data_IF_824937908530
#
_entry.id   IF_824937908530
#
_cell.length_a   1.000
_cell.length_b   1.000
_cell.length_c   1.000
_cell.angle_alpha   90.00
_cell.angle_beta   90.00
_cell.angle_gamma   90.00
#
_symmetry.space_group_name_H-M   'P 1'
#
loop_
_entity.id
_entity.type
_entity.pdbx_description
1 polymer ?
#
# COMPACT_ATOMS: atom_id res chain seq x y z
N UNK A 1 -9.82 20.50 -38.83
CA UNK A 1 -11.05 20.00 -37.72
C UNK A 1 -9.96 18.77 -37.56
N UNK A 2 -9.72 18.88 -36.01
CA UNK A 2 -8.68 17.92 -35.24
C UNK A 2 -8.71 18.96 -33.57
N UNK A 3 -10.10 18.42 -33.23
CA UNK A 3 -10.00 19.02 -31.89
C UNK A 3 -10.99 18.55 -31.48
N UNK A 4 -10.83 17.01 -30.99
CA UNK A 4 -11.16 16.00 -29.85
C UNK A 4 -11.12 14.67 -29.20
N UNK A 5 -9.45 14.72 -28.83
CA UNK A 5 -9.53 13.28 -28.61
C UNK A 5 -8.66 13.67 -27.26
N UNK A 6 -8.11 14.79 -26.38
CA UNK A 6 -8.19 15.14 -25.33
C UNK A 6 -8.77 15.17 -24.27
N UNK A 7 -10.09 15.42 -24.60
CA UNK A 7 -11.16 15.63 -23.04
C UNK A 7 -11.07 13.73 -22.62
N UNK A 8 -11.26 13.08 -23.30
CA UNK A 8 -11.48 11.68 -22.92
C UNK A 8 -10.66 10.96 -21.97
N UNK A 9 -9.04 11.59 -22.68
CA UNK A 9 -8.39 10.86 -21.97
C UNK A 9 -8.04 11.68 -20.43
N UNK A 10 -8.52 13.02 -20.26
CA UNK A 10 -8.85 13.32 -18.95
C UNK A 10 -9.79 12.87 -18.16
N UNK A 11 -10.53 12.57 -18.60
CA UNK A 11 -11.96 12.00 -17.95
C UNK A 11 -11.40 10.67 -17.21
N UNK A 12 -10.80 9.84 -18.11
CA UNK A 12 -10.03 8.75 -17.16
C UNK A 12 -9.14 8.84 -15.88
N UNK A 13 -8.12 9.84 -16.28
CA UNK A 13 -7.14 9.89 -15.00
C UNK A 13 -7.89 10.23 -14.13
N UNK A 14 -9.16 11.67 -14.05
CA UNK A 14 -10.20 12.08 -13.02
C UNK A 14 -10.48 10.85 -12.03
N UNK A 15 -11.36 9.64 -12.96
CA UNK A 15 -12.03 8.66 -13.18
C UNK A 15 -11.14 7.85 -11.31
N UNK A 16 -9.97 7.39 -12.27
CA UNK A 16 -8.78 6.98 -11.23
C UNK A 16 -8.25 7.67 -10.18
N UNK A 17 -7.75 8.57 -10.34
CA UNK A 17 -8.10 9.42 -9.29
C UNK A 17 -8.76 9.78 -8.01
N UNK A 18 -10.22 9.81 -8.92
CA UNK A 18 -11.24 9.93 -7.19
C UNK A 18 -11.66 8.40 -6.92
N UNK A 19 -10.90 7.45 -7.56
CA UNK A 19 -11.43 5.83 -7.22
C UNK A 19 -10.04 5.59 -5.77
N UNK A 20 -8.80 6.30 -6.17
CA UNK A 20 -7.30 6.52 -5.33
C UNK A 20 -7.94 7.06 -4.05
N UNK A 21 -8.44 8.33 -4.10
CA UNK A 21 -9.43 9.23 -2.64
C UNK A 21 -9.78 8.60 -2.22
N UNK A 22 -11.16 7.93 -2.57
CA UNK A 22 -11.64 7.20 -1.76
C UNK A 22 -11.84 5.90 -1.19
N UNK A 23 -10.75 5.13 -1.36
CA UNK A 23 -10.21 3.91 -1.24
C UNK A 23 -8.97 4.17 -0.35
N UNK A 24 -8.49 4.51 0.31
CA UNK A 24 -7.08 5.00 1.04
C UNK A 24 -6.06 3.98 0.67
N UNK A 25 -5.10 4.08 1.02
CA UNK A 25 -3.78 2.96 1.16
C UNK A 25 -4.31 1.85 2.07
N UNK A 26 -4.67 2.11 3.19
CA UNK A 26 -5.33 0.88 4.02
C UNK A 26 -6.20 -0.20 3.92
N UNK A 27 -7.23 0.27 2.76
CA UNK A 27 -8.31 -0.55 2.12
C UNK A 27 -7.64 -1.58 0.71
N UNK A 28 -6.69 -1.00 0.41
CA UNK A 28 -6.04 -1.78 -0.33
C UNK A 28 -5.45 -3.03 0.02
N UNK A 29 -4.44 -2.60 1.10
CA UNK A 29 -3.37 -3.77 1.57
C UNK A 29 -4.67 -4.87 2.34
N UNK A 30 -5.51 -3.83 2.96
CA UNK A 30 -6.41 -5.07 3.99
C UNK A 30 -7.38 -6.20 2.84
N UNK A 31 -7.42 -5.50 1.34
CA UNK A 31 -7.74 -6.77 0.49
C UNK A 31 -6.93 -7.59 -0.39
N UNK A 32 -5.49 -7.56 0.28
CA UNK A 32 -4.25 -8.42 0.09
C UNK A 32 -4.75 -9.40 1.13
N UNK A 33 -5.35 -9.29 2.53
CA UNK A 33 -5.28 -10.03 3.25
C UNK A 33 -7.11 -10.90 3.45
N UNK A 34 -7.57 -10.22 2.66
CA UNK A 34 -8.92 -10.85 2.56
C UNK A 34 -9.39 -11.79 1.16
N UNK A 35 -7.99 -11.93 0.24
CA UNK A 35 -8.65 -12.83 -0.67
C UNK A 35 -9.23 -13.80 -0.36
N UNK A 36 -10.66 -14.26 -1.12
CA UNK A 36 -11.63 -15.46 -1.15
C UNK A 36 -10.75 -16.76 -0.71
N UNK A 37 -11.06 -17.54 0.34
CA UNK A 37 -10.30 -18.76 0.67
C UNK A 37 -10.81 -19.23 -0.52
N UNK A 38 -10.50 -19.54 -1.78
CA UNK A 38 -11.64 -20.55 -3.09
C UNK A 38 -9.62 -20.59 -3.73
N UNK A 39 -8.70 -20.29 -3.67
CA UNK A 39 -7.39 -21.37 -4.63
C UNK A 39 -7.06 -22.52 -3.14
N UNK A 40 -7.23 -23.78 -3.59
CA UNK A 40 -6.75 -24.98 -3.52
C UNK A 40 -5.66 -24.34 -3.62
N UNK A 41 -4.38 -24.38 -2.97
CA UNK A 41 -2.97 -24.15 -3.42
C UNK A 41 -2.73 -25.78 -3.68
N UNK A 42 -2.85 -25.97 -4.80
CA UNK A 42 -2.11 -27.14 -5.27
C UNK A 42 -0.80 -27.55 -5.10
N UNK A 43 0.28 -27.94 -3.87
CA UNK A 43 1.34 -28.18 -4.11
C UNK A 43 2.96 -28.08 -4.55
N UNK A 44 2.58 -26.79 -5.20
CA UNK A 44 4.09 -26.22 -5.93
C UNK A 44 4.69 -25.28 -4.84
N UNK A 45 5.63 -24.89 -5.02
CA UNK A 45 6.41 -23.86 -3.93
C UNK A 45 6.17 -22.73 -5.13
N UNK A 46 5.76 -21.44 -4.02
CA UNK A 46 5.61 -20.30 -4.84
C UNK A 46 6.93 -19.82 -5.80
N UNK A 47 7.05 -19.45 -7.09
CA UNK A 47 7.99 -19.56 -8.15
C UNK A 47 9.06 -18.41 -7.42
N UNK A 48 10.70 -18.78 -7.57
CA UNK A 48 11.55 -18.45 -6.88
C UNK A 48 11.37 -16.89 -7.58
N UNK A 49 11.33 -16.14 -8.26
CA UNK A 49 10.66 -14.81 -8.63
C UNK A 49 10.04 -13.77 -7.71
N UNK A 50 8.76 -14.77 -7.20
CA UNK A 50 7.80 -13.95 -6.29
C UNK A 50 8.55 -13.82 -4.68
N UNK A 51 9.02 -14.85 -4.45
CA UNK A 51 9.95 -14.81 -3.03
C UNK A 51 11.08 -14.15 -3.06
N UNK A 52 11.64 -13.78 -4.08
CA UNK A 52 12.80 -12.85 -4.36
C UNK A 52 12.47 -11.57 -4.12
N UNK A 53 11.13 -10.91 -5.13
CA UNK A 53 10.61 -9.90 -4.50
C UNK A 53 9.88 -9.43 -3.29
N UNK A 54 9.15 -10.47 -2.72
CA UNK A 54 8.88 -10.48 -1.06
C UNK A 54 9.98 -10.07 -0.30
N UNK A 55 11.04 -10.53 -0.61
CA UNK A 55 12.44 -10.31 0.16
C UNK A 55 12.49 -9.00 -0.15
N UNK A 56 12.26 -7.93 -0.66
CA UNK A 56 12.80 -6.81 -1.27
C UNK A 56 12.21 -5.91 -0.50
N UNK A 57 11.11 -6.20 -0.21
CA UNK A 57 9.85 -5.67 0.80
C UNK A 57 10.11 -5.69 2.21
N UNK A 58 11.14 -7.00 2.57
CA UNK A 58 11.39 -6.53 4.34
C UNK A 58 12.05 -5.76 4.32
N UNK A 59 13.15 -5.01 3.78
CA UNK A 59 14.28 -4.10 4.32
C UNK A 59 13.43 -2.75 4.74
N UNK A 60 12.31 -2.27 3.84
CA UNK A 60 11.66 -1.00 3.93
C UNK A 60 10.45 -1.05 5.09
N UNK A 61 10.05 -2.39 4.89
CA UNK A 61 9.24 -2.69 6.17
C UNK A 61 10.16 -2.46 7.61
N UNK A 62 11.31 -2.88 7.79
CA UNK A 62 11.96 -3.38 8.86
C UNK A 62 12.66 -1.99 8.83
N UNK A 63 12.92 -0.75 8.38
CA UNK A 63 13.00 -0.23 8.49
C UNK A 63 11.73 1.07 9.19
N UNK A 64 10.86 0.97 8.22
CA UNK A 64 9.95 1.78 9.14
C UNK A 64 9.79 1.21 10.82
N UNK A 65 9.68 -0.07 10.66
CA UNK A 65 9.12 -0.92 12.43
C UNK A 65 10.17 -0.14 13.18
N UNK A 66 11.59 -0.16 12.45
CA UNK A 66 12.58 0.38 13.43
C UNK A 66 12.15 2.02 13.92
N UNK A 67 12.03 2.41 12.77
CA UNK A 67 11.80 4.11 12.88
C UNK A 67 10.98 4.30 14.03
N UNK A 68 9.76 3.58 13.89
CA UNK A 68 8.46 3.55 14.75
C UNK A 68 9.26 3.31 16.22
N UNK A 69 9.51 2.25 16.37
CA UNK A 69 10.16 1.63 17.56
C UNK A 69 11.13 2.86 18.55
N UNK A 70 11.77 3.50 17.38
CA UNK A 70 12.86 4.69 17.96
C UNK A 70 12.08 6.07 18.66
N UNK A 71 11.14 6.21 17.58
CA UNK A 71 9.80 6.99 18.51
C UNK A 71 9.37 6.81 19.82
N UNK A 72 9.28 5.61 20.00
CA UNK A 72 8.35 4.93 21.14
C UNK A 72 9.40 5.49 21.95
N UNK A 73 10.43 4.72 21.99
CA UNK A 73 11.48 4.91 23.04
C UNK A 73 12.10 6.28 23.73
N UNK A 74 11.82 7.61 22.30
CA UNK A 74 12.20 8.86 22.54
C UNK A 74 10.92 9.25 23.13
N UNK A 75 9.68 8.58 23.22
CA UNK A 75 8.76 9.85 23.73
C UNK A 75 7.95 8.73 25.02
N UNK A 76 8.57 7.45 25.46
CA UNK A 76 8.93 7.14 26.80
C UNK A 76 9.83 7.70 27.65
N UNK A 77 11.02 8.26 27.15
CA UNK A 77 12.35 8.85 27.49
C UNK A 77 11.77 9.94 28.03
N UNK A 78 11.10 10.97 27.02
CA UNK A 78 10.46 12.14 27.67
C UNK A 78 9.53 12.24 28.65
N UNK A 79 8.24 11.17 28.48
CA UNK A 79 7.55 10.86 29.76
C UNK A 79 8.12 10.62 30.93
N UNK A 80 9.33 9.93 31.29
CA UNK A 80 9.94 9.61 32.64
C UNK A 80 10.94 11.02 32.80
N UNK A 81 11.50 11.39 32.34
CA UNK A 81 12.16 12.83 32.14
C UNK A 81 11.25 14.10 32.45
N UNK A 82 9.88 14.02 31.80
CA UNK A 82 9.28 14.92 32.77
C UNK A 82 8.40 14.77 33.97
N UNK A 83 8.29 13.33 34.07
CA UNK A 83 7.84 13.02 35.53
C UNK A 83 8.83 12.79 36.76
N UNK A 84 10.32 13.60 36.25
CA UNK A 84 11.42 13.65 37.31
C UNK A 84 11.33 15.24 37.50
N UNK A 85 11.00 15.74 36.32
CA UNK A 85 11.61 17.45 36.50
C UNK A 85 9.99 18.02 37.18
N UNK A 86 8.77 17.08 37.39
CA UNK A 86 7.47 17.33 38.20
C UNK A 86 7.41 16.93 39.44
N UNK A 87 8.43 15.87 39.79
CA UNK A 87 8.84 15.16 41.05
C UNK A 87 9.53 15.97 41.87
N UNK A 88 10.90 16.82 41.00
CA UNK A 88 11.53 17.79 41.56
C UNK A 88 10.92 18.89 42.85
N UNK A 89 9.78 19.27 42.85
CA UNK A 89 9.23 20.14 43.30
C UNK A 89 9.95 21.36 42.28
N UNK A 90 8.26 22.19 41.93
CA UNK A 90 8.65 23.15 41.25
C UNK A 90 7.78 24.22 41.56
N UNK A 91 8.60 24.94 42.16
CA UNK A 91 8.44 26.54 43.16
C UNK A 91 8.43 27.39 41.80
N UNK A 92 7.84 27.61 40.85
CA UNK A 92 7.54 28.07 39.81
C UNK A 92 6.75 30.00 40.49
N UNK A 93 7.61 30.72 39.52
CA UNK A 93 6.94 32.25 40.00
C UNK A 93 5.07 32.67 39.46
N UNK A 94 4.79 33.32 39.74
CA UNK A 94 3.34 33.28 39.23
C UNK A 94 3.19 33.76 37.94
N UNK A 95 4.03 34.49 36.82
CA UNK A 95 4.37 34.72 35.53
C UNK A 95 4.53 33.43 35.02
N UNK A 96 5.02 32.26 35.33
CA UNK A 96 5.85 31.45 34.65
C UNK A 96 4.73 30.37 35.10
N UNK A 97 3.69 30.35 35.49
CA UNK A 97 2.70 29.21 36.19
C UNK A 97 2.15 28.61 34.45
N UNK A 98 2.56 29.12 33.05
CA UNK A 98 1.84 28.84 32.19
C UNK A 98 2.53 27.27 31.81
N UNK A 99 4.00 27.46 31.91
CA UNK A 99 4.88 26.27 31.61
C UNK A 99 4.56 25.36 32.29
N UNK A 100 4.40 25.23 34.05
CA UNK A 100 3.73 24.23 34.43
C UNK A 100 2.57 23.53 34.33
N UNK A 101 1.59 24.58 34.27
CA UNK A 101 0.24 23.93 33.01
C UNK A 101 0.69 23.13 31.65
N UNK A 102 1.21 23.59 31.47
CA UNK A 102 1.79 22.58 29.82
C UNK A 102 2.21 21.40 30.45
N UNK A 103 3.25 21.31 31.11
CA UNK A 103 3.84 20.12 31.73
C UNK A 103 3.05 18.86 32.54
N UNK A 104 1.95 19.94 32.88
CA UNK A 104 1.03 18.72 33.86
C UNK A 104 0.21 18.29 32.54
N UNK A 105 -0.61 19.07 31.58
CA UNK A 105 -0.98 18.52 30.37
C UNK A 105 -0.70 17.26 29.57
N UNK A 106 0.75 17.82 29.24
CA UNK A 106 1.82 16.65 28.88
C UNK A 106 1.79 15.60 29.22
N UNK A 107 2.14 15.52 30.81
CA UNK A 107 2.13 14.47 31.50
C UNK A 107 1.04 13.68 31.11
N UNK A 108 -0.26 14.18 31.58
CA UNK A 108 -2.00 13.91 31.33
C UNK A 108 -2.04 13.35 30.06
N UNK A 109 -1.54 13.84 29.11
CA UNK A 109 -1.43 13.39 27.77
C UNK A 109 -0.36 11.82 27.39
N UNK A 110 0.72 11.63 28.20
CA UNK A 110 1.36 10.72 27.98
C UNK A 110 1.06 9.23 28.56
N UNK A 111 0.09 9.87 29.14
CA UNK A 111 -0.72 8.44 30.15
C UNK A 111 -1.94 8.19 29.39
N UNK A 112 -2.50 8.85 28.38
CA UNK A 112 -3.79 8.09 27.82
C UNK A 112 -3.59 7.41 26.91
N UNK A 113 -2.73 6.88 25.83
CA UNK A 113 -2.09 6.09 25.26
C UNK A 113 -1.78 5.27 25.68
N UNK A 114 -1.52 4.76 26.68
CA UNK A 114 -2.20 3.21 27.43
C UNK A 114 -3.30 2.74 27.24
N UNK A 115 -3.77 3.28 27.17
CA UNK A 115 -5.72 3.47 27.39
C UNK A 115 -6.25 2.89 25.89
N UNK A 116 -5.67 3.93 24.78
CA UNK A 116 -6.22 4.29 23.78
C UNK A 116 -5.13 3.98 22.67
N UNK A 117 -5.88 3.21 21.25
CA UNK A 117 -5.22 3.11 20.45
C UNK A 117 -4.43 3.73 19.60
N UNK A 118 -2.46 3.24 19.32
CA UNK A 118 -1.68 3.98 18.79
C UNK A 118 -1.91 5.01 17.63
N UNK A 119 -2.58 5.14 16.87
CA UNK A 119 -2.83 6.14 15.89
C UNK A 119 -3.31 7.34 16.51
N UNK A 120 -3.83 7.66 17.62
CA UNK A 120 -4.17 8.57 18.61
C UNK A 120 -2.50 9.40 18.95
N UNK A 121 -1.60 8.17 19.73
CA UNK A 121 -0.26 8.99 20.11
C UNK A 121 0.35 10.09 19.40
N UNK A 122 0.37 9.89 18.06
CA UNK A 122 1.25 10.54 16.98
C UNK A 122 0.39 12.04 16.85
N UNK A 123 -0.93 11.83 16.81
CA UNK A 123 -1.30 13.81 16.75
C UNK A 123 -1.00 14.52 18.04
N UNK A 124 -1.46 13.79 18.94
CA UNK A 124 -1.14 14.01 20.49
C UNK A 124 0.27 14.73 20.82
N UNK A 125 0.97 13.48 20.36
CA UNK A 125 2.58 14.24 20.21
C UNK A 125 2.91 15.23 19.82
N UNK A 126 2.88 15.90 18.60
CA UNK A 126 2.45 16.77 17.80
C UNK A 126 1.80 18.13 18.25
N UNK A 127 0.65 18.06 19.03
CA UNK A 127 -0.04 18.80 19.22
C UNK A 127 0.53 18.98 20.86
N UNK A 128 1.30 18.25 21.72
CA UNK A 128 2.54 18.86 22.68
C UNK A 128 3.47 19.63 22.22
N UNK A 129 4.43 19.39 21.21
CA UNK A 129 5.28 20.08 20.79
C UNK A 129 5.20 21.38 20.28
N UNK A 130 3.80 21.71 19.68
CA UNK A 130 3.25 22.89 19.11
C UNK A 130 2.90 24.02 19.81
N UNK A 131 2.51 23.14 21.28
CA UNK A 131 1.71 23.92 22.30
C UNK A 131 2.83 24.46 23.11
N UNK A 132 3.45 23.54 23.37
CA UNK A 132 5.21 23.93 23.93
C UNK A 132 5.91 25.31 23.55
N UNK A 133 5.87 25.46 21.98
CA UNK A 133 7.04 26.25 21.42
C UNK A 133 6.03 27.57 21.51
N UNK A 134 4.69 27.72 21.54
CA UNK A 134 3.56 28.27 21.45
C UNK A 134 3.83 28.91 23.01
N UNK A 135 3.80 28.09 23.84
CA UNK A 135 4.12 28.50 25.66
C UNK A 135 5.33 29.20 25.80
N UNK A 136 6.02 28.88 25.33
CA UNK A 136 7.27 29.38 25.08
C UNK A 136 7.61 30.77 24.62
N UNK A 137 6.62 31.31 23.14
CA UNK A 137 6.68 32.49 22.72
C UNK A 137 5.60 33.13 23.32
N UNK A 138 4.78 32.91 24.20
CA UNK A 138 3.96 33.38 24.77
C UNK A 138 4.37 34.01 26.01
N UNK A 139 5.16 33.26 26.72
CA UNK A 139 6.01 33.43 28.44
C UNK A 139 6.97 34.46 28.15
N UNK A 140 7.24 35.19 29.46
CA UNK A 140 8.17 36.33 29.74
C UNK A 140 9.70 35.62 29.20
N UNK A 141 10.65 36.03 28.62
CA UNK A 141 11.89 35.32 28.50
C UNK A 141 13.11 35.82 29.80
N UNK A 142 12.63 35.83 31.34
CA UNK A 142 12.50 36.04 32.52
C UNK A 142 12.96 34.54 33.10
N UNK A 143 11.34 34.26 32.60
CA UNK A 143 10.95 32.66 33.08
C UNK A 143 12.40 31.22 32.65
N UNK A 144 13.45 31.70 31.63
CA UNK A 144 14.41 30.94 31.46
C UNK A 144 15.06 30.58 32.04
N UNK A 145 15.11 31.81 33.44
CA UNK A 145 16.48 31.68 34.24
C UNK A 145 15.38 31.55 35.73
N UNK A 146 14.75 32.10 35.74
CA UNK A 146 13.72 31.35 37.19
C UNK A 146 13.14 29.99 36.99
N UNK A 147 12.80 28.93 35.45
CA UNK A 147 12.37 28.31 35.33
C UNK A 147 13.17 27.58 35.13
N UNK A 148 14.32 27.13 34.71
CA UNK A 148 15.37 26.63 33.73
C UNK A 148 15.27 24.92 32.98
N UNK A 149 14.97 24.33 34.54
CA UNK A 149 14.61 22.92 34.42
C UNK A 149 13.61 22.87 33.39
N UNK A 150 12.61 23.35 33.66
CA UNK A 150 10.83 23.61 32.94
C UNK A 150 11.08 23.93 31.48
N UNK A 151 12.02 25.18 31.47
CA UNK A 151 12.50 25.49 29.99
C UNK A 151 12.84 24.59 29.42
N UNK A 152 14.08 23.65 29.70
CA UNK A 152 15.26 23.25 28.84
C UNK A 152 14.37 22.32 28.91
N UNK A 153 13.75 21.25 29.37
CA UNK A 153 12.41 19.82 29.45
C UNK A 153 11.38 20.27 28.06
N UNK A 154 10.75 21.41 27.74
CA UNK A 154 9.79 22.02 26.70
C UNK A 154 10.91 22.09 25.51
N UNK A 155 12.04 22.73 25.44
CA UNK A 155 12.83 22.50 24.61
C UNK A 155 13.14 21.33 23.57
N UNK A 156 13.61 20.27 25.12
CA UNK A 156 13.55 18.83 24.78
C UNK A 156 13.33 17.97 23.64
N UNK A 157 11.28 18.10 24.83
CA UNK A 157 10.30 17.50 23.65
C UNK A 157 10.04 18.59 22.27
N UNK A 158 10.12 19.50 22.24
CA UNK A 158 10.06 20.19 21.14
C UNK A 158 10.96 19.93 19.97
N UNK A 159 12.28 19.94 20.05
CA UNK A 159 13.42 19.11 19.39
C UNK A 159 13.22 18.11 19.04
N UNK A 160 12.98 17.22 20.07
CA UNK A 160 13.24 16.08 19.98
C UNK A 160 11.87 15.22 18.83
N UNK A 161 10.90 16.06 19.46
CA UNK A 161 9.25 16.09 18.76
C UNK A 161 9.63 16.57 17.28
N UNK A 162 10.29 17.31 16.82
CA UNK A 162 10.55 17.53 15.53
C UNK A 162 11.18 16.89 14.58
N UNK A 163 12.56 16.98 15.48
CA UNK A 163 13.52 15.79 14.72
C UNK A 163 12.43 14.33 14.25
N UNK A 164 12.10 13.62 15.23
CA UNK A 164 11.29 12.57 14.74
C UNK A 164 10.45 12.44 13.63
N UNK A 165 9.52 13.61 14.03
CA UNK A 165 8.44 13.93 12.90
C UNK A 165 9.21 13.84 11.54
N UNK A 166 9.91 14.78 11.11
CA UNK A 166 10.89 15.58 10.31
C UNK A 166 11.40 13.59 9.62
N UNK A 167 12.25 12.68 10.62
CA UNK A 167 12.86 11.33 10.24
C UNK A 167 11.61 10.55 9.65
N UNK A 168 10.72 10.64 10.46
CA UNK A 168 9.31 9.54 9.94
C UNK A 168 8.44 10.25 8.80
N UNK A 169 8.62 11.13 8.60
CA UNK A 169 8.31 11.53 6.70
C UNK A 169 8.92 11.29 5.88
N UNK A 170 10.43 11.35 6.08
CA UNK A 170 11.09 10.91 5.01
C UNK A 170 11.63 9.50 5.04
N UNK A 171 11.41 8.70 6.49
CA UNK A 171 11.60 7.63 6.01
C UNK A 171 10.21 6.65 5.66
N UNK A 172 9.13 7.02 5.82
CA UNK A 172 7.55 6.98 5.23
C UNK A 172 7.25 7.49 3.23
N UNK A 173 8.26 8.51 3.47
CA UNK A 173 8.26 9.07 1.80
C UNK A 173 9.44 8.23 0.71
N UNK A 174 10.26 7.46 1.73
CA UNK A 174 11.47 6.88 0.66
C UNK A 174 10.94 5.26 0.73
N UNK A 175 10.18 4.46 1.63
CA UNK A 175 9.46 3.44 2.30
C UNK A 175 8.16 3.34 0.80
N UNK A 176 7.41 4.30 1.19
CA UNK A 176 6.78 4.33 -0.46
C UNK A 176 7.01 4.24 -1.32
N UNK A 177 7.94 5.30 -2.06
CA UNK A 177 8.69 4.72 -3.08
C UNK A 177 9.16 3.99 -3.39
N UNK A 178 9.33 2.98 -2.89
CA UNK A 178 10.41 2.14 -3.21
C UNK A 178 9.21 0.48 -3.08
N UNK A 179 8.15 0.92 -1.88
CA UNK A 179 6.93 -0.77 -1.70
C UNK A 179 5.89 -0.82 -2.72
N UNK A 180 5.41 0.79 -3.21
CA UNK A 180 4.41 0.78 -4.19
C UNK A 180 4.73 0.29 -5.52
N UNK A 181 5.94 0.69 -6.12
CA UNK A 181 5.81 0.21 -7.35
C UNK A 181 5.88 -1.31 -7.30
N UNK A 182 7.16 -1.94 -6.22
CA UNK A 182 6.80 -3.20 -6.41
C UNK A 182 5.41 -4.20 -6.03
N UNK A 183 4.87 -3.43 -5.16
CA UNK A 183 3.40 -3.91 -4.77
C UNK A 183 2.56 -4.38 -6.09
N UNK A 184 2.74 -3.12 -6.89
CA UNK A 184 1.85 -2.90 -8.18
C UNK A 184 2.64 -4.00 -9.36
N UNK A 185 3.84 -3.92 -9.32
CA UNK A 185 4.39 -4.87 -10.74
C UNK A 185 3.95 -6.27 -10.27
N UNK A 186 4.37 -6.57 -8.50
CA UNK A 186 3.41 -7.78 -8.16
C UNK A 186 1.80 -8.31 -8.68
N UNK A 187 1.07 -6.85 -8.32
CA UNK A 187 -0.19 -6.89 -9.08
C UNK A 187 -0.70 -7.18 -10.17
N UNK A 188 0.57 -6.38 -11.06
CA UNK A 188 0.41 -6.51 -12.22
C UNK A 188 0.90 -7.56 -12.86
N UNK A 189 1.72 -8.72 -12.49
CA UNK A 189 2.00 -9.73 -12.94
C UNK A 189 1.45 -10.87 -12.02
N UNK A 190 1.12 -10.79 -10.71
CA UNK A 190 0.09 -12.36 -10.01
C UNK A 190 -0.59 -11.69 -9.99
N UNK A 191 -1.36 -10.53 -9.44
CA UNK A 191 -2.13 -10.05 -9.33
C UNK A 191 -3.59 -10.56 -10.03
N UNK A 192 -4.74 -10.95 -9.84
CA UNK A 192 -6.06 -11.36 -10.16
C UNK A 192 -6.70 -11.01 -11.33
N UNK A 193 -5.74 -9.64 -11.76
CA UNK A 193 -6.06 -8.95 -13.28
C UNK A 193 -5.26 -8.37 -14.25
N UNK A 194 -4.13 -9.43 -14.49
CA UNK A 194 -2.57 -8.43 -15.46
C UNK A 194 -3.26 -9.61 -16.54
N UNK A 195 -2.68 -9.13 -17.51
CA UNK A 195 -2.53 -9.52 -19.16
C UNK A 195 -1.60 -10.98 -18.84
N UNK A 196 -1.60 -11.79 -20.09
CA UNK A 196 -1.06 -13.02 -20.17
C UNK A 196 0.07 -13.44 -19.77
N UNK A 197 0.81 -13.88 -19.94
CA UNK A 197 2.20 -14.54 -19.45
C UNK A 197 3.16 -14.57 -21.19
N UNK A 198 3.85 -14.13 -21.15
CA UNK A 198 4.54 -14.43 -22.79
C UNK A 198 4.49 -15.38 -23.08
N UNK A 199 4.83 -16.06 -22.36
CA UNK A 199 4.88 -17.88 -22.34
C UNK A 199 4.02 -18.45 -22.53
N UNK A 200 2.66 -18.01 -22.00
CA UNK A 200 1.09 -18.57 -22.60
C UNK A 200 0.82 -17.88 -23.64
N UNK A 201 0.79 -16.93 -24.23
CA UNK A 201 0.47 -16.42 -25.50
C UNK A 201 1.24 -17.43 -26.71
N UNK A 202 2.71 -17.56 -26.45
CA UNK A 202 3.25 -18.27 -26.90
C UNK A 202 2.96 -19.86 -27.34
N UNK A 203 2.32 -20.34 -26.37
CA UNK A 203 1.31 -21.65 -26.04
C UNK A 203 0.55 -21.50 -26.87
N UNK A 204 -0.35 -20.73 -26.18
CA UNK A 204 -1.83 -20.98 -27.40
C UNK A 204 -1.71 -20.23 -28.47
N UNK A 205 -0.63 -19.49 -29.58
CA UNK A 205 -0.41 -19.67 -30.36
C UNK A 205 0.45 -20.45 -31.03
N UNK A 206 1.32 -21.45 -30.83
CA UNK A 206 1.60 -22.66 -31.21
C UNK A 206 0.57 -23.75 -30.95
N UNK A 207 -0.35 -23.81 -30.17
CA UNK A 207 -1.38 -24.67 -30.32
C UNK A 207 -2.37 -24.98 -31.68
N UNK A 208 -2.59 -26.25 -31.74
CA UNK A 208 -3.17 -26.33 -33.08
C UNK A 208 -4.46 -26.13 -33.41
N UNK A 209 -4.70 -25.83 -34.66
CA UNK A 209 -6.42 -25.14 -34.78
C UNK A 209 -7.23 -26.63 -34.01
N UNK A 210 -8.68 -26.15 -33.73
CA UNK A 210 -9.31 -27.42 -33.07
C UNK A 210 -10.76 -27.09 -33.69
N UNK A 211 -11.12 -28.02 -34.53
CA UNK A 211 -12.16 -28.45 -35.14
C UNK A 211 -13.61 -28.15 -33.88
N UNK A 212 -14.52 -27.28 -34.28
CA UNK A 212 -15.41 -27.23 -33.64
C UNK A 212 -16.67 -27.89 -33.70
N UNK A 213 -17.62 -28.23 -32.79
CA UNK A 213 -18.70 -28.42 -33.44
C UNK A 213 -19.98 -27.22 -33.95
N UNK A 214 -20.57 -28.07 -35.34
CA UNK A 214 -21.61 -26.78 -35.59
C UNK A 214 -22.40 -26.21 -34.93
N UNK A 215 -22.39 -24.80 -34.94
CA UNK A 215 -23.03 -24.01 -33.70
C UNK A 215 -22.58 -23.74 -32.05
N UNK A 216 -21.15 -23.81 -32.25
CA UNK A 216 -20.40 -23.67 -31.28
C UNK A 216 -20.26 -22.03 -31.38
N UNK A 217 -20.32 -21.22 -30.16
CA UNK A 217 -20.40 -19.34 -30.21
C UNK A 217 -19.25 -18.78 -29.20
N UNK A 218 -18.40 -17.93 -30.41
CA UNK A 218 -17.52 -17.22 -29.24
C UNK A 218 -18.02 -16.93 -28.37
N UNK A 219 -17.87 -16.71 -26.80
CA UNK A 219 -18.44 -16.12 -25.87
C UNK A 219 -17.70 -14.26 -25.95
N UNK A 220 -16.70 -14.19 -27.01
CA UNK A 220 -15.88 -12.81 -26.90
C UNK A 220 -16.88 -11.96 -27.57
N UNK A 221 -16.76 -12.50 -28.79
CA UNK A 221 -17.32 -11.42 -30.30
C UNK A 221 -19.01 -12.37 -30.42
N UNK A 222 -19.72 -12.93 -29.65
CA UNK A 222 -20.78 -13.43 -29.34
C UNK A 222 -21.58 -14.23 -30.97
N UNK A 223 -20.23 -15.12 -31.65
CA UNK A 223 -20.74 -15.20 -32.76
C UNK A 223 -20.52 -14.17 -33.93
N UNK A 224 -20.53 -13.05 -33.58
CA UNK A 224 -20.22 -12.31 -34.83
C UNK A 224 -18.75 -12.71 -35.76
N UNK A 225 -18.50 -12.85 -36.63
CA UNK A 225 -17.26 -13.92 -37.86
C UNK A 225 -16.17 -12.98 -37.04
N UNK A 226 -15.14 -13.01 -36.75
CA UNK A 226 -13.74 -12.23 -36.63
C UNK A 226 -13.13 -12.48 -37.99
N UNK A 227 -13.37 -13.18 -38.93
CA UNK A 227 -12.73 -13.16 -40.06
C UNK A 227 -13.68 -12.09 -40.95
N UNK A 228 -12.93 -11.20 -41.51
CA UNK A 228 -13.55 -9.97 -42.50
C UNK A 228 -12.82 -10.25 -43.77
N UNK A 229 -12.69 -11.47 -44.00
CA UNK A 229 -11.38 -12.19 -45.08
C UNK A 229 -12.21 -13.02 -45.87
N UNK A 230 -13.48 -13.79 -45.43
CA UNK A 230 -14.22 -15.15 -45.66
C UNK A 230 -13.01 -16.30 -45.50
N UNK A 231 -11.94 -16.34 -44.42
CA UNK A 231 -10.84 -17.09 -44.27
C UNK A 231 -11.38 -18.22 -43.09
N UNK A 232 -11.49 -19.69 -43.54
CA UNK A 232 -11.93 -20.17 -41.86
C UNK A 232 -11.66 -19.74 -40.26
N UNK A 233 -12.40 -19.21 -39.53
CA UNK A 233 -12.05 -18.63 -38.38
C UNK A 233 -11.16 -20.03 -37.24
N UNK A 234 -9.92 -19.59 -37.03
CA UNK A 234 -9.39 -20.26 -36.06
C UNK A 234 -9.69 -20.63 -35.21
N UNK A 235 -9.64 -21.19 -34.31
CA UNK A 235 -10.14 -21.92 -33.06
C UNK A 235 -8.99 -22.01 -32.13
N UNK A 236 -8.94 -22.21 -30.77
CA UNK A 236 -8.08 -22.36 -29.87
C UNK A 236 -8.72 -22.55 -28.48
N UNK A 237 -8.94 -23.82 -28.01
CA UNK A 237 -8.89 -24.86 -27.07
C UNK A 237 -8.15 -24.42 -25.87
N UNK A 238 -8.75 -23.85 -24.44
CA UNK A 238 -8.40 -23.91 -23.31
C UNK A 238 -8.15 -25.21 -22.21
N UNK A 239 -7.22 -25.19 -22.20
CA UNK A 239 -6.88 -26.44 -20.83
C UNK A 239 -8.46 -26.53 -20.06
N UNK A 240 -9.54 -25.68 -19.66
CA UNK A 240 -10.20 -25.91 -19.24
C UNK A 240 -11.62 -26.42 -20.44
N UNK A 241 -10.83 -26.72 -21.68
CA UNK A 241 -12.07 -27.02 -22.44
C UNK A 241 -12.40 -25.71 -23.21
N UNK A 242 -12.81 -24.23 -22.90
CA UNK A 242 -13.66 -23.41 -23.40
C UNK A 242 -12.41 -23.08 -24.83
N UNK A 243 -13.75 -23.25 -25.69
CA UNK A 243 -13.45 -22.73 -26.96
C UNK A 243 -13.97 -21.30 -27.29
N UNK A 244 -12.33 -20.63 -28.05
CA UNK A 244 -12.86 -19.00 -28.51
C UNK A 244 -11.58 -18.60 -29.68
N UNK A 245 -11.69 -17.82 -30.89
CA UNK A 245 -11.36 -17.60 -31.74
C UNK A 245 -10.14 -17.32 -31.24
N UNK A 246 -9.17 -17.89 -32.25
CA UNK A 246 -7.31 -17.53 -31.31
C UNK A 246 -7.45 -15.58 -31.65
N UNK A 247 -8.03 -14.88 -32.34
CA UNK A 247 -7.50 -13.47 -32.67
C UNK A 247 -8.61 -13.06 -31.19
N UNK A 248 -9.64 -13.60 -30.86
CA UNK A 248 -10.82 -12.78 -30.28
C UNK A 248 -10.02 -13.22 -28.81
N UNK A 249 -9.60 -14.69 -28.62
CA UNK A 249 -8.84 -14.61 -27.08
C UNK A 249 -7.85 -14.28 -26.62
N UNK A 250 -6.56 -13.52 -27.89
CA UNK A 250 -5.44 -13.02 -27.72
C UNK A 250 -5.83 -11.64 -27.29
N UNK A 251 -6.74 -10.81 -28.27
CA UNK A 251 -6.72 -9.90 -27.48
C UNK A 251 -7.60 -9.80 -25.90
N UNK A 252 -8.25 -10.77 -25.52
CA UNK A 252 -8.91 -10.80 -24.05
C UNK A 252 -7.95 -11.07 -23.32
N UNK A 253 -6.69 -12.29 -23.72
CA UNK A 253 -5.54 -11.70 -23.28
C UNK A 253 -4.89 -11.02 -22.94
N UNK A 254 -4.54 -10.17 -23.76
CA UNK A 254 -4.11 -8.90 -23.79
C UNK A 254 -3.94 -8.24 -22.61
N UNK A 255 -5.22 -8.20 -22.04
CA UNK A 255 -6.09 -7.50 -20.96
C UNK A 255 -6.09 -8.44 -19.54
N UNK A 256 -6.53 -9.85 -19.74
CA UNK A 256 -7.08 -10.52 -18.75
C UNK A 256 -6.64 -11.78 -19.19
N UNK A 257 -5.87 -12.84 -17.91
CA UNK A 257 -5.12 -13.35 -17.66
C UNK A 257 -6.37 -15.00 -17.75
N UNK A 258 -7.57 -14.89 -17.62
CA UNK A 258 -8.50 -16.06 -17.14
C UNK A 258 -9.78 -16.34 -18.27
N UNK A 259 -10.19 -17.94 -18.12
CA UNK A 259 -11.33 -17.87 -18.84
C UNK A 259 -12.22 -16.70 -19.04
N UNK A 260 -12.61 -16.56 -19.95
CA UNK A 260 -14.00 -15.42 -20.02
C UNK A 260 -14.88 -16.11 -19.94
N UNK A 261 -15.38 -17.68 -19.55
CA UNK A 261 -16.61 -18.42 -19.28
C UNK A 261 -16.43 -18.62 -17.90
N UNK A 262 -15.40 -19.78 -17.70
CA UNK A 262 -15.00 -20.08 -16.36
C UNK A 262 -14.11 -19.36 -15.11
N UNK A 263 -13.29 -18.26 -15.59
CA UNK A 263 -12.95 -17.82 -14.64
C UNK A 263 -11.60 -18.71 -14.13
N UNK A 264 -11.05 -19.74 -15.05
CA UNK A 264 -9.96 -20.51 -14.83
C UNK A 264 -8.67 -19.76 -14.68
N UNK A 265 -7.15 -19.71 -13.98
CA UNK A 265 -6.02 -18.79 -14.30
C UNK A 265 -5.19 -19.53 -15.49
N UNK A 266 -5.28 -19.08 -16.32
CA UNK A 266 -4.71 -19.91 -17.70
C UNK A 266 -2.73 -19.72 -17.36
N UNK A 267 -2.04 -18.88 -16.43
CA UNK A 267 -1.14 -19.44 -16.27
C UNK A 267 -0.92 -20.77 -15.34
N UNK A 268 -1.54 -20.85 -14.61
CA UNK A 268 -1.30 -22.32 -13.49
C UNK A 268 -1.49 -23.13 -14.48
N UNK A 269 -2.95 -23.06 -15.48
CA UNK A 269 -3.24 -24.53 -16.07
C UNK A 269 -2.48 -24.80 -16.99
N UNK A 270 -1.40 -23.69 -17.61
CA UNK A 270 -0.31 -24.29 -18.84
C UNK A 270 1.12 -24.37 -18.28
N UNK A 271 1.70 -23.44 -16.65
CA UNK A 271 2.03 -24.27 -16.16
C UNK A 271 2.20 -25.89 -15.61
N UNK A 272 1.07 -25.88 -14.95
CA UNK A 272 0.67 -27.49 -14.84
C UNK A 272 1.02 -28.67 -15.49
N UNK A 273 0.62 -28.16 -16.75
CA UNK A 273 0.46 -29.17 -17.76
C UNK A 273 1.65 -29.82 -18.19
N UNK A 274 3.23 -28.48 -18.50
CA UNK A 274 4.53 -28.63 -19.00
C UNK A 274 4.85 -29.15 -17.69
N UNK A 275 4.40 -29.65 -15.96
CA UNK A 275 5.07 -30.81 -15.23
C UNK A 275 4.62 -31.57 -15.51
N UNK A 276 3.60 -32.21 -16.38
CA UNK A 276 2.86 -33.67 -16.27
C UNK A 276 3.36 -34.09 -17.11
N UNK A 277 4.58 -33.81 -17.79
CA UNK A 277 4.93 -33.81 -19.54
C UNK A 277 6.20 -34.72 -19.25
N UNK A 278 7.06 -34.69 -18.20
CA UNK A 278 8.51 -35.16 -17.58
C UNK A 278 8.33 -36.10 -16.65
#
# INVERSE_FOLDING_TARGET
MAMSDNDSLLGLERSNFARFIHDGPEISALRLLALPHSHDFSEGPPPNELVNQIRRLRCPVMLCLASLLLSLITQAWCAVDGWNVYGGGLDVPAQCKTLKYWLSAYLASTLLPLTTSLVLALPLGVIAMATGILVRAMTPASCEEEASSLWQFINEVSVKGLVCLVALTIILGVTSSSIFPTLRDIEDRWGVSGSAMTEVIESIQSSGDVDVPDGTECAICLGNSCSESGQRESWRSLPCQHHFHKDCLLEWLARKMRCPLCRMDLHWAYHSQAASVV
#
